data_IF_739667831366
#
_entry.id   IF_739667831366
#
_cell.length_a   1.000
_cell.length_b   1.000
_cell.length_c   1.000
_cell.angle_alpha   90.00
_cell.angle_beta   90.00
_cell.angle_gamma   90.00
#
_symmetry.space_group_name_H-M   'P 1'
#
loop_
_entity.id
_entity.type
_entity.pdbx_description
1 polymer ?
#
# COMPACT_ATOMS: atom_id res chain seq x y z
N UNK A 1 -3.17 -27.35 5.81
CA UNK A 1 -4.52 -26.99 4.84
C UNK A 1 -5.57 -28.28 4.62
N UNK A 2 -6.81 -28.25 4.38
CA UNK A 2 -7.52 -29.21 4.01
C UNK A 2 -7.91 -29.85 2.60
N UNK A 3 -7.34 -30.18 2.15
CA UNK A 3 -7.81 -31.10 1.20
C UNK A 3 -8.83 -32.30 0.85
N UNK A 4 -8.83 -33.11 2.00
CA UNK A 4 -9.68 -34.43 1.50
C UNK A 4 -11.32 -34.10 2.38
N UNK A 5 -12.32 -34.21 1.35
CA UNK A 5 -13.95 -34.05 1.43
C UNK A 5 -13.56 -34.68 2.98
N UNK A 6 -14.68 -34.75 3.65
CA UNK A 6 -15.00 -35.44 5.09
C UNK A 6 -16.52 -35.52 5.53
N UNK A 7 -17.05 -36.39 5.58
CA UNK A 7 -18.29 -36.91 5.63
C UNK A 7 -18.73 -37.11 7.57
N UNK A 8 -19.66 -36.65 7.91
CA UNK A 8 -20.18 -37.65 9.40
C UNK A 8 -20.05 -38.50 8.73
N UNK A 9 -20.44 -39.80 9.63
CA UNK A 9 -21.23 -41.16 10.18
C UNK A 9 -21.39 -41.09 11.77
N UNK A 10 -22.41 -41.32 11.76
CA UNK A 10 -23.22 -41.33 13.16
C UNK A 10 -23.25 -43.01 13.53
N UNK A 11 -22.47 -43.03 14.95
CA UNK A 11 -21.87 -44.13 15.52
C UNK A 11 -23.43 -44.75 16.71
N UNK A 12 -23.69 -43.51 17.27
CA UNK A 12 -24.92 -43.85 17.83
C UNK A 12 -25.32 -42.67 18.30
N UNK A 13 -26.49 -42.16 19.07
CA UNK A 13 -27.04 -41.26 20.11
C UNK A 13 -26.61 -40.07 20.47
N UNK A 14 -25.14 -40.82 20.73
CA UNK A 14 -23.83 -39.44 21.70
C UNK A 14 -22.83 -39.31 20.94
N UNK A 15 -22.53 -40.29 19.90
CA UNK A 15 -21.29 -39.77 18.85
C UNK A 15 -21.44 -40.11 17.28
N UNK A 16 -20.49 -39.22 16.70
CA UNK A 16 -20.32 -39.01 15.58
C UNK A 16 -18.75 -39.50 15.10
N UNK A 17 -18.41 -40.42 13.79
CA UNK A 17 -16.94 -39.90 13.47
C UNK A 17 -17.22 -39.00 12.06
N UNK A 18 -15.97 -38.35 12.21
CA UNK A 18 -15.59 -37.86 10.85
C UNK A 18 -14.94 -38.77 9.68
N UNK A 19 -15.51 -39.35 8.64
CA UNK A 19 -14.55 -40.07 7.80
C UNK A 19 -14.03 -39.38 6.27
N UNK A 20 -13.06 -39.24 5.93
CA UNK A 20 -12.52 -38.81 4.70
C UNK A 20 -12.73 -39.59 4.17
N UNK A 21 -13.70 -39.04 2.77
CA UNK A 21 -13.91 -41.04 1.95
C UNK A 21 -13.26 -40.27 0.62
N UNK A 22 -12.53 -39.00 0.25
CA UNK A 22 -12.05 -38.63 -0.78
C UNK A 22 -10.60 -37.69 -0.46
N UNK A 23 -9.69 -37.99 -1.44
CA UNK A 23 -8.26 -37.55 -1.47
C UNK A 23 -8.26 -36.37 -3.23
N UNK A 24 -8.17 -35.40 -2.51
CA UNK A 24 -7.04 -35.06 -3.82
C UNK A 24 -5.80 -35.66 -4.34
N UNK A 25 -5.27 -35.97 -4.99
CA UNK A 25 -3.81 -35.48 -5.69
C UNK A 25 -3.76 -34.73 -6.72
N UNK A 26 -2.92 -34.37 -7.19
CA UNK A 26 -2.30 -33.27 -7.69
C UNK A 26 -1.60 -33.93 -9.06
N UNK A 27 -1.53 -34.25 -10.13
CA UNK A 27 -0.91 -35.30 -11.08
C UNK A 27 0.07 -34.90 -11.07
N UNK A 28 0.81 -33.71 -11.31
CA UNK A 28 2.26 -33.40 -11.06
C UNK A 28 3.27 -33.78 -10.14
N UNK A 29 2.91 -33.47 -8.98
CA UNK A 29 3.39 -33.40 -7.61
C UNK A 29 3.35 -34.78 -7.31
N UNK A 30 2.29 -35.73 -7.21
CA UNK A 30 1.81 -36.64 -6.40
C UNK A 30 1.27 -36.75 -4.94
N UNK A 31 0.99 -35.48 -4.64
CA UNK A 31 0.82 -35.20 -3.46
C UNK A 31 -0.87 -34.18 -3.25
N UNK A 32 -0.57 -33.24 -2.09
CA UNK A 32 -1.67 -33.00 -1.89
C UNK A 32 -1.41 -31.60 -0.48
N UNK A 33 -2.63 -31.03 -0.14
CA UNK A 33 -2.32 -29.91 0.88
C UNK A 33 -2.43 -29.83 1.69
N UNK A 34 -3.24 -31.72 2.23
CA UNK A 34 -3.93 -31.79 3.22
C UNK A 34 -2.38 -31.53 4.89
N UNK A 35 -3.33 -31.54 5.78
CA UNK A 35 -1.83 -31.06 6.88
C UNK A 35 -0.80 -29.80 6.92
N UNK A 36 -0.56 -29.42 5.35
CA UNK A 36 0.80 -28.52 4.82
C UNK A 36 0.27 -28.00 4.68
N UNK A 37 -0.55 -27.42 3.60
CA UNK A 37 -1.10 -26.41 3.01
C UNK A 37 -0.39 -26.10 1.60
N UNK A 38 -0.48 -24.51 1.06
CA UNK A 38 -0.23 -24.32 -0.02
C UNK A 38 1.13 -23.64 0.38
N UNK A 39 2.28 -23.31 -0.33
CA UNK A 39 3.01 -22.38 0.20
C UNK A 39 3.28 -21.21 -1.03
N UNK A 40 2.95 -20.43 -0.48
CA UNK A 40 2.92 -19.06 -0.97
C UNK A 40 4.09 -18.80 -2.43
N UNK A 41 4.16 -18.55 -3.33
CA UNK A 41 5.48 -18.70 -4.38
C UNK A 41 6.00 -16.93 -4.09
N UNK A 42 5.33 -16.05 -3.68
CA UNK A 42 5.78 -14.66 -2.96
C UNK A 42 5.42 -14.38 -1.51
N UNK A 43 6.14 -15.05 -0.78
CA UNK A 43 5.97 -14.57 0.58
C UNK A 43 5.87 -13.24 1.26
N UNK A 44 4.42 -13.09 1.51
CA UNK A 44 4.23 -11.57 2.48
C UNK A 44 3.43 -11.87 3.38
N UNK A 45 3.49 -10.93 4.48
CA UNK A 45 1.93 -10.91 5.38
C UNK A 45 0.94 -10.44 4.44
N UNK A 46 -0.19 -10.92 5.28
CA UNK A 46 -1.91 -10.96 4.50
C UNK A 46 -2.72 -10.20 3.90
N UNK A 47 -2.43 -9.05 5.02
CA UNK A 47 -2.58 -8.00 4.78
C UNK A 47 -2.10 -7.02 3.22
N UNK A 48 -0.33 -7.69 2.94
CA UNK A 48 0.42 -7.07 2.51
C UNK A 48 -0.06 -7.84 0.76
N UNK A 49 -0.79 -8.57 0.69
CA UNK A 49 -0.65 -9.74 -0.10
C UNK A 49 -1.22 -9.21 -1.41
N UNK A 50 -2.57 -8.64 -1.35
CA UNK A 50 -3.06 -7.38 -2.99
C UNK A 50 -2.22 -6.73 -3.16
N UNK A 51 -1.25 -5.87 -2.54
CA UNK A 51 -0.60 -4.56 -2.74
C UNK A 51 0.75 -5.56 -3.24
N UNK A 52 1.45 -6.39 -2.86
CA UNK A 52 2.27 -6.94 -3.58
C UNK A 52 1.90 -7.71 -5.00
N UNK A 53 0.51 -8.53 -5.05
CA UNK A 53 0.29 -9.06 -6.21
C UNK A 53 0.14 -8.11 -7.21
N UNK A 54 -0.69 -6.72 -7.09
CA UNK A 54 -1.26 -5.62 -8.01
C UNK A 54 0.67 -4.58 -8.20
N UNK A 55 1.61 -4.87 -7.55
CA UNK A 55 2.89 -3.63 -7.93
C UNK A 55 3.74 -5.23 -8.75
N UNK A 56 3.57 -6.47 -8.42
CA UNK A 56 4.16 -7.39 -9.40
C UNK A 56 3.45 -7.32 -10.71
N UNK A 57 2.05 -7.09 -11.03
CA UNK A 57 1.15 -6.87 -12.77
C UNK A 57 1.90 -5.40 -13.08
N UNK A 58 1.49 -4.29 -12.23
CA UNK A 58 2.31 -3.16 -12.63
C UNK A 58 3.74 -3.54 -13.54
N UNK A 59 4.80 -3.77 -12.19
CA UNK A 59 6.26 -4.15 -12.65
C UNK A 59 6.41 -5.24 -14.15
N UNK A 60 4.98 -6.61 -14.45
CA UNK A 60 4.99 -6.61 -15.56
C UNK A 60 4.65 -6.09 -16.66
N UNK A 61 3.38 -4.80 -16.51
CA UNK A 61 2.87 -4.14 -17.68
C UNK A 61 4.24 -3.51 -17.97
N UNK A 62 4.73 -2.48 -17.24
CA UNK A 62 6.06 -1.69 -17.05
C UNK A 62 7.26 -2.12 -18.17
N UNK A 63 7.27 -3.48 -18.17
CA UNK A 63 8.62 -3.96 -19.13
C UNK A 63 8.05 -3.80 -20.90
N UNK A 64 6.71 -3.70 -20.89
CA UNK A 64 6.27 -4.59 -22.39
C UNK A 64 5.81 -2.85 -22.74
N UNK A 65 5.19 -2.02 -22.03
CA UNK A 65 4.45 -0.61 -22.15
C UNK A 65 5.59 0.27 -23.00
N UNK A 66 5.18 1.07 -24.32
CA UNK A 66 5.83 1.83 -24.75
C UNK A 66 5.39 3.00 -24.73
N UNK A 67 3.85 3.69 -24.66
CA UNK A 67 3.47 4.74 -24.86
C UNK A 67 4.14 5.13 -23.44
N UNK A 68 4.77 6.77 -22.88
CA UNK A 68 5.25 6.87 -22.12
C UNK A 68 3.86 7.84 -20.87
N UNK A 69 2.90 7.64 -21.64
CA UNK A 69 1.97 8.56 -20.60
C UNK A 69 1.29 6.91 -20.21
N UNK A 70 1.41 6.16 -20.32
CA UNK A 70 0.55 4.82 -20.01
C UNK A 70 1.38 4.43 -18.81
N UNK A 71 3.07 4.91 -19.35
CA UNK A 71 3.85 4.57 -18.56
C UNK A 71 4.38 5.05 -17.10
N UNK A 72 3.69 6.75 -17.19
CA UNK A 72 4.04 7.59 -16.04
C UNK A 72 2.60 7.07 -15.50
N UNK A 73 1.55 6.60 -16.01
CA UNK A 73 0.14 6.14 -15.04
C UNK A 73 0.35 4.54 -14.05
N UNK A 74 1.36 3.86 -14.80
CA UNK A 74 1.73 2.56 -13.82
C UNK A 74 3.01 2.52 -12.60
N UNK A 75 3.75 3.73 -12.90
CA UNK A 75 4.62 4.09 -12.25
C UNK A 75 4.31 4.65 -10.89
N UNK A 76 3.54 5.68 -11.76
CA UNK A 76 2.67 6.20 -10.45
C UNK A 76 1.89 5.65 -9.28
N UNK A 77 1.26 4.48 -10.22
CA UNK A 77 0.37 3.49 -8.90
C UNK A 77 1.38 2.52 -8.62
N UNK A 78 2.25 2.04 -9.05
CA UNK A 78 3.50 1.38 -8.22
C UNK A 78 4.42 1.92 -7.18
N UNK A 79 4.45 3.15 -7.18
CA UNK A 79 5.39 4.22 -6.47
C UNK A 79 4.43 4.11 -5.13
N UNK A 80 3.32 4.42 -5.50
CA UNK A 80 2.24 4.82 -4.03
C UNK A 80 2.10 3.09 -3.49
N UNK A 81 2.25 1.72 -4.36
CA UNK A 81 1.79 0.66 -3.42
C UNK A 81 2.90 0.20 -2.81
N UNK A 82 4.58 0.83 -3.07
CA UNK A 82 6.05 0.67 -2.93
C UNK A 82 5.75 1.08 -1.67
N UNK A 83 5.59 2.23 -1.79
CA UNK A 83 5.54 2.92 -0.33
C UNK A 83 4.99 2.23 0.91
N UNK A 84 3.62 1.66 0.95
CA UNK A 84 3.00 0.86 1.73
C UNK A 84 3.86 -0.15 2.06
N UNK A 85 4.38 -1.02 1.12
CA UNK A 85 5.05 -2.72 0.93
C UNK A 85 5.67 -2.44 1.64
N UNK A 86 6.67 -0.82 1.59
CA UNK A 86 8.10 -0.68 2.62
C UNK A 86 8.00 0.53 3.20
N UNK A 87 7.51 1.15 4.15
CA UNK A 87 7.35 2.01 4.81
C UNK A 87 8.58 2.90 5.00
N UNK A 88 8.46 3.84 4.44
CA UNK A 88 9.98 5.16 4.70
C UNK A 88 9.90 5.41 6.44
N UNK A 89 10.43 5.33 7.28
CA UNK A 89 10.70 6.18 8.30
C UNK A 89 11.86 7.71 8.10
N UNK A 90 11.13 8.57 8.72
CA UNK A 90 11.48 9.60 8.91
C UNK A 90 11.78 10.34 10.32
N UNK A 91 12.54 10.75 10.60
CA UNK A 91 13.24 11.31 12.14
C UNK A 91 12.05 12.84 12.28
N UNK A 92 11.32 12.31 13.91
CA UNK A 92 10.55 13.39 14.02
C UNK A 92 10.91 15.22 14.13
N UNK A 93 12.18 15.30 14.28
CA UNK A 93 12.47 16.35 14.24
C UNK A 93 12.40 17.19 12.26
N UNK A 94 12.85 16.36 11.73
CA UNK A 94 12.56 16.58 10.02
C UNK A 94 11.28 16.84 9.76
N UNK A 95 10.18 15.84 10.39
CA UNK A 95 8.80 15.86 10.32
C UNK A 95 8.48 16.90 10.89
N UNK A 96 8.73 17.21 11.87
CA UNK A 96 8.30 19.07 12.62
C UNK A 96 8.58 20.33 11.88
N UNK A 97 9.95 20.06 10.68
CA UNK A 97 10.13 21.07 10.10
C UNK A 97 9.47 21.82 8.83
N UNK A 98 8.14 20.64 8.32
CA UNK A 98 7.53 20.36 7.98
C UNK A 98 6.13 21.21 7.92
N UNK A 99 5.63 21.01 9.77
CA UNK A 99 4.39 21.74 10.03
C UNK A 99 4.42 22.86 9.42
N UNK A 100 3.28 23.74 9.38
CA UNK A 100 3.15 24.90 9.35
C UNK A 100 1.69 25.10 7.56
N UNK A 101 0.95 26.31 7.77
CA UNK A 101 0.75 26.90 6.66
C UNK A 101 1.15 26.73 5.00
N UNK A 102 0.63 26.58 4.38
CA UNK A 102 0.92 27.09 3.00
C UNK A 102 -0.24 27.08 1.71
N UNK A 103 -0.60 28.70 1.90
CA UNK A 103 -1.67 28.85 1.16
C UNK A 103 -3.43 27.89 1.89
N UNK A 104 -3.78 27.43 1.37
CA UNK A 104 -5.24 26.87 2.13
C UNK A 104 -5.05 25.40 2.27
N UNK A 105 -3.77 25.14 1.97
CA UNK A 105 -3.15 23.87 2.78
C UNK A 105 -2.28 23.43 4.21
N UNK A 106 -2.58 23.17 5.06
CA UNK A 106 -2.20 23.17 6.69
C UNK A 106 -1.41 21.82 6.83
N UNK A 107 -0.16 21.49 7.10
CA UNK A 107 0.56 20.39 7.69
C UNK A 107 0.41 20.48 9.28
N UNK A 108 0.01 19.39 10.11
CA UNK A 108 0.35 19.84 11.52
C UNK A 108 1.05 17.79 11.73
N UNK A 109 1.02 17.94 13.12
CA UNK A 109 1.95 16.77 13.86
C UNK A 109 0.54 16.14 14.35
N UNK A 110 0.10 14.95 14.98
CA UNK A 110 -0.72 14.29 16.10
C UNK A 110 -0.26 12.76 15.99
N UNK A 111 0.22 12.28 17.49
CA UNK A 111 0.32 11.20 17.99
C UNK A 111 2.27 11.13 16.49
N UNK A 112 2.88 11.67 16.43
CA UNK A 112 4.16 11.95 16.02
C UNK A 112 3.97 11.04 14.07
N UNK A 113 2.33 11.63 13.89
CA UNK A 113 2.59 11.57 12.16
C UNK A 113 2.28 12.85 11.80
N UNK A 114 2.27 12.94 10.30
CA UNK A 114 2.01 14.59 10.11
C UNK A 114 0.74 14.55 9.37
N UNK A 115 -0.04 15.01 9.54
CA UNK A 115 -1.16 15.15 8.94
C UNK A 115 -1.72 16.58 7.87
N UNK A 116 -2.34 16.51 6.88
CA UNK A 116 -2.63 17.11 5.79
C UNK A 116 -3.87 17.34 6.08
N UNK A 117 -4.29 18.59 6.00
CA UNK A 117 -5.82 19.54 5.75
C UNK A 117 -5.63 20.16 4.67
N UNK A 118 -6.89 20.33 3.80
CA UNK A 118 -6.95 21.73 2.76
C UNK A 118 -8.13 22.10 2.99
N UNK A 119 -7.77 23.55 3.69
CA UNK A 119 -9.37 23.99 4.06
C UNK A 119 -10.14 23.52 5.77
N UNK A 120 -11.19 23.78 5.04
CA UNK A 120 -12.33 22.86 5.81
C UNK A 120 -12.38 21.27 5.63
N UNK A 121 -11.67 21.21 4.55
CA UNK A 121 -11.64 19.14 4.22
C UNK A 121 -11.57 18.55 5.71
N UNK A 122 -11.51 16.88 5.51
CA UNK A 122 -11.16 16.24 6.43
C UNK A 122 -9.75 16.52 6.40
N UNK A 123 -9.06 16.03 7.50
CA UNK A 123 -7.95 15.58 7.79
C UNK A 123 -7.52 13.91 7.03
N UNK A 124 -6.81 13.66 6.83
CA UNK A 124 -5.66 12.88 5.75
C UNK A 124 -3.93 12.38 6.46
N UNK A 125 -3.89 11.30 6.98
CA UNK A 125 -2.76 10.55 7.11
C UNK A 125 -1.91 10.83 5.90
N UNK A 126 -0.51 11.66 6.55
CA UNK A 126 0.66 11.96 5.63
C UNK A 126 1.67 10.57 5.51
N UNK A 127 1.45 9.82 4.50
CA UNK A 127 2.56 8.44 4.05
C UNK A 127 3.74 8.83 3.57
N UNK A 128 4.79 8.15 3.83
CA UNK A 128 6.25 8.66 3.11
C UNK A 128 6.11 7.94 2.15
N UNK A 129 6.48 8.34 0.85
CA UNK A 129 7.14 7.70 -0.08
C UNK A 129 8.60 7.66 -0.55
N UNK A 130 9.13 8.78 0.61
CA UNK A 130 10.38 9.63 0.80
C UNK A 130 10.66 10.33 1.35
N UNK A 131 11.37 11.33 1.55
CA UNK A 131 12.09 11.95 2.70
C UNK A 131 10.89 13.39 2.57
N UNK A 132 10.61 13.67 1.11
CA UNK A 132 10.08 14.71 0.71
C UNK A 132 8.95 14.55 0.79
N UNK A 133 8.24 13.67 -0.11
CA UNK A 133 6.94 12.88 -1.39
C UNK A 133 6.31 12.17 0.18
N UNK A 134 5.15 12.92 0.16
CA UNK A 134 4.33 11.69 0.69
C UNK A 134 2.58 11.84 -0.15
N UNK A 135 2.14 10.52 -0.17
CA UNK A 135 0.79 9.86 -0.79
C UNK A 135 -0.18 9.81 0.93
N UNK A 136 -1.23 9.79 -0.04
CA UNK A 136 -2.52 9.73 1.28
C UNK A 136 -3.10 8.16 0.54
N UNK A 137 -3.90 7.80 1.74
CA UNK A 137 -4.43 6.51 1.27
C UNK A 137 -5.74 6.64 0.80
N UNK A 138 -6.65 8.06 0.83
CA UNK A 138 -7.82 8.54 0.35
C UNK A 138 -7.83 8.88 -0.90
N UNK A 139 -6.82 9.34 -1.00
CA UNK A 139 -6.57 10.21 -2.65
C UNK A 139 -5.22 10.06 -3.30
N UNK A 140 -5.28 8.44 -3.98
CA UNK A 140 -4.25 7.73 -4.30
C UNK A 140 -3.93 8.66 -5.92
N UNK A 141 -4.58 9.83 -6.21
CA UNK A 141 -4.16 10.38 -7.18
C UNK A 141 -3.00 11.41 -6.94
N UNK A 142 -2.98 11.60 -5.68
CA UNK A 142 -2.36 13.46 -5.52
C UNK A 142 -1.35 12.66 -4.40
N UNK A 143 -0.16 13.10 -4.81
CA UNK A 143 1.15 13.40 -4.11
C UNK A 143 1.54 14.88 -3.59
N UNK A 144 2.05 15.03 -2.19
CA UNK A 144 2.54 16.23 -2.07
C UNK A 144 3.97 16.25 -1.56
N UNK A 145 4.44 16.88 -2.27
CA UNK A 145 5.84 17.35 -2.09
C UNK A 145 6.16 18.37 -1.58
N UNK A 146 7.41 18.24 -0.21
CA UNK A 146 7.97 19.29 0.56
C UNK A 146 8.83 19.96 0.14
N UNK A 147 9.14 21.42 -0.67
CA UNK A 147 10.04 22.15 -1.15
C UNK A 147 10.99 22.74 0.23
N UNK A 148 12.23 22.21 0.51
CA UNK A 148 12.94 22.49 1.44
C UNK A 148 13.99 23.33 0.63
N UNK A 149 14.13 24.44 1.67
CA UNK A 149 15.79 25.50 0.98
C UNK A 149 16.19 26.28 2.61
N UNK A 150 17.50 26.11 2.60
CA UNK A 150 18.24 26.15 3.86
C UNK A 150 17.86 25.18 5.16
N UNK A 151 16.97 23.69 4.91
CA UNK A 151 17.11 22.77 5.90
C UNK A 151 15.71 23.44 6.21
N UNK A 152 14.45 24.34 5.63
CA UNK A 152 13.36 24.79 5.91
C UNK A 152 12.36 24.44 4.84
N UNK A 153 10.88 23.98 5.19
CA UNK A 153 10.30 23.93 4.25
C UNK A 153 9.85 25.58 3.96
N UNK A 154 9.72 25.86 2.66
CA UNK A 154 9.24 26.94 1.79
C UNK A 154 8.10 27.07 0.94
N UNK A 155 7.65 25.60 0.74
CA UNK A 155 6.49 25.49 0.04
C UNK A 155 6.39 24.18 -0.07
N UNK A 156 4.33 23.50 -0.44
CA UNK A 156 4.46 22.53 -0.88
C UNK A 156 4.26 22.35 -2.70
N UNK A 157 4.64 21.58 -3.08
CA UNK A 157 3.82 20.94 -4.39
C UNK A 157 3.16 19.79 -4.53
N UNK A 158 1.62 20.31 -4.75
CA UNK A 158 0.32 18.81 -5.28
C UNK A 158 0.87 18.78 -6.20
N UNK A 159 0.87 17.28 -6.46
CA UNK A 159 1.41 16.70 -7.67
C UNK A 159 0.47 15.85 -8.46
N UNK A 160 -0.63 15.52 -9.29
CA UNK A 160 -1.82 15.15 -9.46
C UNK A 160 -1.44 14.20 -10.55
N UNK A 161 -1.85 12.67 -10.44
CA UNK A 161 -1.55 11.98 -12.04
C UNK A 161 -2.40 12.44 -12.62
N UNK A 162 -1.74 12.30 -14.50
CA UNK A 162 -1.23 12.98 -15.25
C UNK A 162 -0.62 14.19 -15.55
N UNK A 163 0.03 14.07 -14.39
CA UNK A 163 1.10 15.23 -14.65
C UNK A 163 1.00 17.03 -14.20
N UNK A 164 -0.24 16.84 -13.60
CA UNK A 164 -0.76 18.41 -12.96
C UNK A 164 -0.09 18.66 -12.44
N UNK A 165 0.69 20.15 -11.73
CA UNK A 165 1.37 20.59 -10.71
C UNK A 165 0.57 21.92 -9.86
N UNK A 166 0.21 21.67 -8.90
CA UNK A 166 0.11 22.93 -7.78
C UNK A 166 1.29 23.47 -6.87
N UNK A 167 1.37 24.72 -6.40
CA UNK A 167 1.98 25.10 -5.67
C UNK A 167 1.98 26.46 -5.22
N UNK A 168 2.34 26.17 -3.55
CA UNK A 168 1.74 27.23 -2.31
C UNK A 168 3.12 27.31 -1.17
N UNK A 169 3.51 28.62 -1.41
CA UNK A 169 4.68 28.94 -0.30
C UNK A 169 3.95 28.68 0.61
N UNK A 170 4.70 28.84 1.73
CA UNK A 170 4.36 28.78 3.50
C UNK A 170 4.05 30.21 3.53
N UNK A 171 2.97 30.54 4.58
CA UNK A 171 2.48 31.46 4.76
C UNK A 171 3.52 31.86 6.20
N UNK A 172 3.60 33.26 5.86
CA UNK A 172 4.78 33.98 6.65
C UNK A 172 4.09 34.01 8.01
#
# INVERSE_FOLDING_TARGET
GGAHPVAPYIINDHFIVRVPFGRAVNPITETNWEGTGVEPDVKVQKDMALDMAYMMALDSLLKTEENEDIKGELEWARDGLKARLKPVTIDVETLEKYTGTYGPRSIFMEDGKLYYQREERPKMAMIPINENTFFFEELAYFRLHVIIEDGKAVALEGMYEGGRVDRNERTK
#
